data_IF_203036347149
#
_entry.id   IF_203036347149
#
_cell.length_a   1.000
_cell.length_b   1.000
_cell.length_c   1.000
_cell.angle_alpha   90.00
_cell.angle_beta   90.00
_cell.angle_gamma   90.00
#
_symmetry.space_group_name_H-M   'P 1'
#
loop_
_entity.id
_entity.type
_entity.pdbx_description
1 polymer ?
#
# COMPACT_ATOMS: atom_id res chain seq x y z
N UNK A 1 10.75 7.28 -15.91
CA UNK A 1 10.86 7.49 -14.49
C UNK A 1 10.31 9.29 -14.81
N UNK A 2 9.57 9.11 -13.80
CA UNK A 2 8.67 10.82 -13.60
C UNK A 2 8.51 11.34 -11.90
N UNK A 3 8.27 12.79 -11.85
CA UNK A 3 8.14 13.14 -10.61
C UNK A 3 6.38 13.17 -10.75
N UNK A 4 6.70 12.81 -9.08
CA UNK A 4 5.22 12.57 -8.47
C UNK A 4 4.00 13.99 -8.76
N UNK A 5 4.50 14.90 -8.31
CA UNK A 5 3.39 16.03 -7.90
C UNK A 5 3.18 16.59 -9.97
N UNK A 6 4.31 17.28 -10.61
CA UNK A 6 3.73 17.48 -11.56
C UNK A 6 4.14 16.40 -12.89
N UNK A 7 4.35 15.34 -13.01
CA UNK A 7 4.05 14.06 -13.86
C UNK A 7 5.25 14.57 -14.80
N UNK A 8 6.42 15.42 -14.65
CA UNK A 8 7.31 15.65 -15.90
C UNK A 8 8.03 14.14 -15.32
N UNK A 9 8.77 14.34 -16.59
CA UNK A 9 9.63 13.01 -16.86
C UNK A 9 11.00 13.34 -16.29
N UNK A 10 11.23 12.14 -15.38
CA UNK A 10 13.01 12.17 -15.31
C UNK A 10 13.51 11.47 -15.99
N UNK A 11 14.85 12.52 -16.46
CA UNK A 11 15.64 11.37 -17.77
C UNK A 11 16.71 10.78 -16.74
N UNK A 12 17.30 9.51 -17.31
CA UNK A 12 18.28 8.90 -16.70
C UNK A 12 19.79 10.01 -17.06
N UNK A 13 21.33 10.29 -16.69
CA UNK A 13 21.81 10.46 -17.34
C UNK A 13 22.97 9.96 -17.37
N UNK A 14 24.17 10.25 -17.95
CA UNK A 14 25.77 9.27 -17.56
C UNK A 14 26.35 10.35 -16.36
N UNK A 15 26.18 11.04 -15.61
CA UNK A 15 26.41 12.14 -14.77
C UNK A 15 26.26 12.01 -13.36
N UNK A 16 25.26 10.71 -13.20
CA UNK A 16 24.59 10.08 -11.66
C UNK A 16 23.59 9.20 -11.86
N UNK A 17 22.96 9.37 -10.99
CA UNK A 17 21.49 8.11 -10.52
C UNK A 17 20.56 9.15 -9.98
N UNK A 18 19.01 8.14 -10.56
CA UNK A 18 17.68 9.08 -10.20
C UNK A 18 17.89 8.32 -8.99
N UNK A 19 16.81 8.60 -8.18
CA UNK A 19 16.73 7.86 -6.57
C UNK A 19 15.15 7.86 -6.73
N UNK A 20 13.96 6.97 -5.96
CA UNK A 20 12.99 6.99 -5.42
C UNK A 20 12.67 7.96 -4.51
N UNK A 21 11.79 8.96 -4.56
CA UNK A 21 11.57 10.03 -3.20
C UNK A 21 11.62 9.04 -2.08
N UNK A 22 11.06 8.74 -1.53
CA UNK A 22 10.93 7.85 -0.46
C UNK A 22 12.61 7.89 0.13
N UNK A 23 13.38 6.87 -0.92
CA UNK A 23 14.90 6.86 -0.38
C UNK A 23 15.62 8.05 -0.23
N UNK A 24 15.62 9.46 -1.13
CA UNK A 24 15.63 11.03 -1.02
C UNK A 24 15.12 10.56 0.57
N UNK A 25 14.38 10.71 1.05
CA UNK A 25 13.44 11.11 2.42
C UNK A 25 14.51 10.86 3.11
N UNK A 26 14.48 9.38 3.36
CA UNK A 26 14.99 8.31 4.39
C UNK A 26 16.51 9.29 4.11
N UNK A 27 17.43 9.30 3.11
CA UNK A 27 19.11 9.80 3.45
C UNK A 27 18.92 10.93 3.54
N UNK A 28 17.90 11.63 3.57
CA UNK A 28 18.07 13.15 3.77
C UNK A 28 18.70 13.95 2.47
N UNK A 29 18.76 13.48 1.35
CA UNK A 29 20.05 14.26 0.38
C UNK A 29 18.63 14.28 -0.92
N UNK A 30 18.99 15.57 -1.23
CA UNK A 30 18.38 16.02 -2.63
C UNK A 30 19.36 16.08 -4.13
N UNK A 31 18.60 16.99 -5.27
CA UNK A 31 19.17 16.20 -6.55
C UNK A 31 19.99 17.64 -6.74
N UNK A 32 21.33 16.84 -6.89
CA UNK A 32 22.70 17.55 -6.67
C UNK A 32 23.59 17.31 -5.43
N UNK A 33 23.13 16.78 -4.57
CA UNK A 33 23.77 15.80 -3.78
C UNK A 33 24.65 14.60 -3.77
N UNK A 34 25.33 14.24 -3.12
CA UNK A 34 26.09 12.82 -3.19
C UNK A 34 26.25 12.12 -2.13
N UNK A 35 25.88 10.82 -2.34
CA UNK A 35 25.67 9.68 -1.15
C UNK A 35 26.59 8.60 -2.00
N UNK A 36 27.17 8.05 -0.78
CA UNK A 36 28.31 6.32 -0.47
C UNK A 36 26.99 5.07 -1.20
N UNK A 37 27.07 4.62 -2.13
CA UNK A 37 26.14 3.27 -1.98
C UNK A 37 27.22 2.18 -1.91
N UNK A 38 26.98 0.86 -1.94
CA UNK A 38 27.66 -0.16 -2.05
C UNK A 38 27.10 -1.04 -3.25
N UNK A 39 28.25 -1.55 -3.92
CA UNK A 39 27.53 -2.24 -5.25
C UNK A 39 28.51 -3.06 -5.28
N UNK A 40 28.41 -4.61 -4.42
CA UNK A 40 29.04 -5.71 -4.86
C UNK A 40 30.17 -5.50 -2.98
N UNK A 41 29.73 -4.99 -2.29
CA UNK A 41 30.48 -4.48 -1.09
C UNK A 41 31.14 -3.70 -1.39
N UNK A 42 31.58 -3.02 -2.57
CA UNK A 42 32.69 -1.77 -3.06
C UNK A 42 31.75 -0.64 -2.48
N UNK A 43 32.58 0.54 -1.99
CA UNK A 43 31.67 1.73 -1.47
C UNK A 43 32.24 2.73 -3.13
N UNK A 44 30.72 3.20 -3.40
CA UNK A 44 30.90 4.22 -4.67
C UNK A 44 30.39 5.75 -4.55
N UNK A 45 30.93 6.73 -4.35
CA UNK A 45 30.67 8.24 -4.35
C UNK A 45 29.66 8.17 -5.46
N UNK A 46 28.16 8.62 -5.61
CA UNK A 46 27.26 8.50 -6.24
C UNK A 46 26.85 10.48 -6.27
N UNK A 47 26.42 10.85 -7.42
CA UNK A 47 25.53 11.98 -7.96
C UNK A 47 24.08 12.17 -7.93
N UNK A 48 23.02 12.10 -7.01
CA UNK A 48 21.59 12.28 -7.56
C UNK A 48 21.32 13.68 -8.38
N UNK A 49 21.03 13.18 -9.92
CA UNK A 49 20.50 13.51 -10.54
C UNK A 49 19.23 14.19 -11.18
N UNK A 50 17.98 13.17 -10.12
CA UNK A 50 16.98 13.71 -10.32
C UNK A 50 16.32 12.17 -9.31
N UNK A 51 15.44 13.20 -8.75
CA UNK A 51 14.25 12.56 -7.97
C UNK A 51 12.64 11.79 -8.54
N UNK A 52 12.25 10.46 -8.45
CA UNK A 52 11.06 9.68 -9.32
C UNK A 52 10.36 9.47 -7.97
N UNK A 53 8.80 9.46 -8.25
CA UNK A 53 7.99 8.49 -7.51
C UNK A 53 8.18 6.95 -7.99
N UNK A 54 8.30 6.47 -6.90
CA UNK A 54 7.91 5.38 -7.05
C UNK A 54 6.99 4.75 -5.37
N UNK A 55 6.00 3.94 -5.17
CA UNK A 55 5.07 3.79 -4.20
C UNK A 55 5.70 2.19 -3.84
N UNK A 56 6.39 1.91 -4.41
CA UNK A 56 6.92 -0.21 -3.78
C UNK A 56 8.35 -0.16 -3.46
N UNK A 57 9.08 -0.21 -2.57
CA UNK A 57 10.61 -0.68 -2.70
C UNK A 57 11.32 0.59 -2.79
N UNK A 58 12.55 0.92 -2.66
CA UNK A 58 13.61 1.58 -2.62
C UNK A 58 14.41 1.33 -3.96
N UNK A 59 14.66 2.43 -4.65
CA UNK A 59 15.00 2.16 -6.18
C UNK A 59 16.09 2.91 -6.09
N UNK A 60 17.14 2.74 -7.18
CA UNK A 60 18.23 3.48 -7.73
C UNK A 60 18.44 3.01 -9.26
N UNK A 61 17.99 4.35 -10.03
CA UNK A 61 18.33 3.96 -11.36
C UNK A 61 19.90 4.25 -12.36
N UNK A 62 20.28 4.23 -12.65
CA UNK A 62 21.29 4.62 -13.66
C UNK A 62 21.46 4.04 -14.71
N UNK A 63 22.19 4.93 -15.85
CA UNK A 63 22.45 4.28 -17.13
C UNK A 63 23.57 3.21 -17.09
N UNK A 64 23.62 2.14 -17.91
CA UNK A 64 24.54 1.27 -18.31
C UNK A 64 25.97 1.73 -18.40
N UNK A 65 26.33 2.89 -18.78
CA UNK A 65 27.73 3.46 -19.54
C UNK A 65 28.19 4.50 -17.88
N UNK A 66 26.80 4.86 -17.12
CA UNK A 66 27.22 5.27 -15.91
C UNK A 66 27.51 3.96 -14.92
N UNK A 67 27.28 2.99 -14.73
CA UNK A 67 27.22 1.63 -14.30
C UNK A 67 29.01 1.58 -14.42
N UNK A 68 29.31 1.30 -15.79
CA UNK A 68 30.22 0.72 -16.54
C UNK A 68 31.14 1.84 -16.13
N UNK A 69 31.04 2.92 -16.09
CA UNK A 69 32.35 4.02 -15.57
C UNK A 69 32.92 3.81 -14.05
N UNK A 70 31.63 4.31 -13.60
CA UNK A 70 32.27 3.45 -11.92
C UNK A 70 33.00 2.74 -11.48
N UNK A 71 32.21 1.58 -12.02
CA UNK A 71 32.68 0.23 -11.30
C UNK A 71 34.26 -0.31 -11.70
N UNK A 72 34.13 0.12 -13.45
CA UNK A 72 35.08 -0.81 -14.57
C UNK A 72 34.23 -2.05 -14.58
N UNK A 73 33.23 -2.43 -14.31
CA UNK A 73 32.69 -4.01 -14.63
C UNK A 73 31.43 -3.59 -15.60
N UNK A 74 31.45 -4.65 -16.49
CA UNK A 74 30.66 -4.69 -17.55
C UNK A 74 28.98 -5.62 -16.59
N UNK A 75 28.25 -4.85 -16.98
CA UNK A 75 26.70 -5.06 -17.09
C UNK A 75 25.82 -6.69 -16.42
N UNK A 76 25.33 -7.21 -15.84
CA UNK A 76 24.94 -8.04 -15.44
C UNK A 76 23.21 -8.34 -15.26
N UNK A 77 22.81 -8.24 -15.99
CA UNK A 77 20.92 -8.11 -15.91
C UNK A 77 20.40 -9.61 -15.70
N UNK A 78 20.00 -9.25 -14.27
CA UNK A 78 19.51 -10.65 -13.54
C UNK A 78 17.97 -10.62 -13.87
N UNK A 79 17.57 -9.43 -14.17
CA UNK A 79 15.58 -9.52 -14.38
C UNK A 79 15.29 -9.16 -15.65
N UNK A 80 14.19 -9.49 -16.14
CA UNK A 80 13.63 -9.29 -17.60
C UNK A 80 12.27 -8.52 -17.11
N UNK A 81 11.81 -7.18 -17.58
CA UNK A 81 10.47 -6.75 -17.37
C UNK A 81 9.99 -7.24 -18.89
N UNK A 82 9.29 -7.70 -19.08
CA UNK A 82 7.82 -8.51 -20.44
C UNK A 82 6.75 -7.94 -20.36
N UNK A 83 6.20 -7.39 -21.60
CA UNK A 83 4.43 -6.69 -21.42
C UNK A 83 3.98 -7.85 -22.49
N UNK A 84 3.03 -8.73 -21.84
CA UNK A 84 2.40 -9.55 -22.95
C UNK A 84 0.68 -8.93 -23.26
N UNK A 85 0.83 -9.15 -24.46
CA UNK A 85 -0.74 -8.54 -24.94
C UNK A 85 -1.67 -10.00 -24.84
N UNK A 86 -3.00 -9.48 -24.21
CA UNK A 86 -4.10 -10.41 -24.19
C UNK A 86 -3.50 -11.44 -22.79
N UNK A 87 -3.42 -11.47 -21.80
CA UNK A 87 -3.31 -12.42 -20.71
C UNK A 87 -4.06 -12.83 -20.44
N UNK A 88 -4.61 -13.91 -19.88
CA UNK A 88 -5.33 -14.99 -18.96
C UNK A 88 -4.36 -15.67 -18.37
N UNK A 89 -4.93 -16.55 -16.93
CA UNK A 89 -4.54 -17.33 -16.49
C UNK A 89 -4.16 -18.81 -17.05
N UNK A 90 -4.70 -18.87 -17.87
CA UNK A 90 -3.92 -20.30 -18.76
C UNK A 90 -2.69 -20.08 -19.62
N UNK A 91 -2.79 -18.73 -20.22
CA UNK A 91 -1.25 -18.45 -20.83
C UNK A 91 -0.44 -18.22 -19.94
N UNK A 92 -0.61 -17.38 -18.86
CA UNK A 92 0.43 -17.17 -17.98
C UNK A 92 1.03 -18.26 -17.05
N UNK A 93 0.44 -19.41 -16.91
CA UNK A 93 0.80 -20.74 -16.38
C UNK A 93 1.57 -21.60 -17.57
N UNK A 94 0.71 -21.44 -18.50
CA UNK A 94 1.71 -22.36 -19.61
C UNK A 94 2.77 -21.38 -19.93
N UNK A 95 3.16 -20.27 -19.96
CA UNK A 95 4.54 -19.52 -20.55
C UNK A 95 5.25 -19.97 -18.90
N UNK A 96 4.74 -19.78 -17.98
CA UNK A 96 5.82 -20.00 -16.40
C UNK A 96 6.26 -21.72 -16.82
N UNK A 97 5.50 -22.47 -17.43
CA UNK A 97 5.93 -23.76 -16.56
C UNK A 97 7.05 -23.92 -18.16
N UNK A 98 6.67 -23.58 -19.32
CA UNK A 98 7.68 -23.29 -20.24
C UNK A 98 9.02 -22.67 -19.99
N UNK A 99 8.85 -21.29 -19.35
CA UNK A 99 10.38 -20.73 -19.13
C UNK A 99 10.95 -21.29 -18.07
N UNK A 100 10.13 -21.81 -16.78
CA UNK A 100 11.01 -22.70 -15.73
C UNK A 100 11.47 -23.98 -16.24
N UNK A 101 11.40 -23.99 -17.13
CA UNK A 101 12.27 -25.53 -17.57
C UNK A 101 13.40 -25.14 -18.04
N UNK A 102 13.93 -23.29 -18.11
CA UNK A 102 15.07 -23.04 -18.42
C UNK A 102 16.21 -22.92 -17.20
N UNK A 103 17.49 -23.46 -17.06
CA UNK A 103 18.01 -23.55 -15.74
C UNK A 103 18.24 -21.65 -15.64
N UNK A 104 18.52 -21.00 -16.23
CA UNK A 104 18.71 -19.73 -16.01
C UNK A 104 17.65 -18.57 -15.82
N UNK A 105 16.74 -19.56 -15.16
CA UNK A 105 15.29 -18.72 -15.03
C UNK A 105 15.01 -19.25 -13.38
N UNK A 106 15.34 -18.66 -12.58
CA UNK A 106 15.34 -18.98 -10.87
C UNK A 106 13.49 -18.67 -10.43
N UNK A 107 12.98 -17.37 -10.90
CA UNK A 107 11.07 -17.13 -10.64
C UNK A 107 10.67 -16.55 -12.03
N UNK A 108 10.05 -16.58 -12.16
CA UNK A 108 8.49 -15.62 -12.88
C UNK A 108 7.50 -15.57 -11.83
N UNK A 109 7.41 -14.18 -11.88
CA UNK A 109 6.17 -13.21 -11.19
C UNK A 109 5.01 -12.61 -12.18
N UNK A 110 3.78 -12.98 -12.17
CA UNK A 110 3.03 -11.53 -12.68
C UNK A 110 2.42 -10.90 -12.21
N UNK A 111 2.00 -9.69 -12.82
CA UNK A 111 1.45 -8.94 -11.97
C UNK A 111 0.01 -9.00 -11.39
N UNK A 112 -0.50 -10.14 -11.93
CA UNK A 112 -2.25 -10.90 -12.05
C UNK A 112 -1.89 -11.39 -10.35
N UNK A 113 -1.05 -12.04 -10.18
CA UNK A 113 -0.62 -12.67 -9.00
C UNK A 113 -0.41 -11.70 -8.23
N UNK A 114 -0.07 -10.56 -7.67
CA UNK A 114 0.03 -9.21 -7.11
C UNK A 114 -1.15 -8.65 -6.88
N UNK A 115 -2.04 -8.58 -8.18
CA UNK A 115 -3.61 -8.36 -7.95
C UNK A 115 -4.23 -9.45 -7.19
N UNK A 116 -4.40 -10.30 -7.69
CA UNK A 116 -4.89 -11.37 -6.59
C UNK A 116 -4.47 -11.16 -5.22
N UNK A 117 -4.03 -11.30 -5.08
CA UNK A 117 -3.20 -11.17 -3.60
C UNK A 117 -3.29 -10.11 -2.63
N UNK A 118 -3.61 -8.80 -3.54
CA UNK A 118 -3.76 -7.60 -3.30
C UNK A 118 -5.35 -7.39 -2.82
N UNK A 119 -6.36 -8.11 -3.89
CA UNK A 119 -7.74 -8.44 -3.74
C UNK A 119 -8.08 -8.98 -2.40
N UNK A 120 -7.50 -10.17 -2.31
CA UNK A 120 -7.69 -10.70 -1.39
C UNK A 120 -6.94 -10.66 0.18
N UNK A 121 -6.06 -10.01 0.17
CA UNK A 121 -6.16 -8.56 1.69
C UNK A 121 -7.01 -8.02 1.77
N UNK A 122 -7.71 -7.34 0.88
CA UNK A 122 -8.78 -6.14 0.66
C UNK A 122 -10.15 -6.71 1.17
N UNK A 123 -10.25 -7.72 0.64
CA UNK A 123 -11.42 -8.97 0.90
C UNK A 123 -11.74 -9.19 2.23
N UNK A 124 -10.51 -9.58 2.72
CA UNK A 124 -10.31 -10.12 4.28
C UNK A 124 -10.68 -8.67 5.15
N UNK A 125 -10.74 -7.68 4.98
CA UNK A 125 -10.23 -6.55 5.46
C UNK A 125 -11.86 -5.90 5.52
N UNK A 126 -13.13 -6.43 4.19
CA UNK A 126 -14.34 -6.31 4.14
C UNK A 126 -14.61 -7.12 5.44
N UNK A 127 -14.22 -8.28 6.00
CA UNK A 127 -15.13 -9.02 6.79
C UNK A 127 -14.80 -8.54 8.27
N UNK A 128 -13.71 -7.97 8.26
CA UNK A 128 -13.32 -6.71 9.79
C UNK A 128 -14.31 -6.66 9.84
N UNK A 129 -14.38 -4.80 8.99
CA UNK A 129 -15.55 -3.69 9.02
C UNK A 129 -16.75 -4.81 9.84
N UNK A 130 -17.77 -5.73 8.53
CA UNK A 130 -18.67 -6.34 8.63
C UNK A 130 -18.37 -6.45 10.42
N UNK A 131 -18.03 -7.34 10.90
CA UNK A 131 -17.70 -7.64 12.31
C UNK A 131 -18.28 -6.80 13.20
N UNK A 132 -16.87 -5.48 12.95
CA UNK A 132 -16.90 -4.02 13.40
C UNK A 132 -18.35 -3.60 13.74
N UNK A 133 -19.19 -3.49 12.45
CA UNK A 133 -20.79 -2.64 12.36
C UNK A 133 -21.56 -4.11 13.23
N UNK A 134 -21.63 -4.96 12.71
CA UNK A 134 -22.50 -5.56 13.82
C UNK A 134 -22.38 -5.34 15.16
N UNK A 135 -20.80 -5.25 16.09
CA UNK A 135 -20.83 -5.31 17.11
C UNK A 135 -21.03 -3.85 17.49
N UNK A 136 -20.86 -2.53 17.06
CA UNK A 136 -21.10 -1.35 17.26
C UNK A 136 -22.89 -1.01 17.13
N UNK A 137 -23.57 -2.03 16.02
CA UNK A 137 -24.98 -2.31 16.31
C UNK A 137 -25.48 -2.89 17.53
N UNK A 138 -24.95 -3.87 18.24
CA UNK A 138 -25.26 -4.30 19.17
C UNK A 138 -25.05 -3.93 20.28
N UNK A 139 -23.67 -2.97 20.09
CA UNK A 139 -23.79 -2.05 21.52
C UNK A 139 -24.97 -0.81 21.53
N UNK A 140 -24.82 -0.22 20.50
CA UNK A 140 -26.19 1.14 20.36
C UNK A 140 -27.01 0.44 20.59
N UNK A 141 -28.03 -1.00 20.78
CA UNK A 141 -29.35 -1.19 20.63
C UNK A 141 -29.23 -1.85 22.21
N UNK A 142 -28.09 -1.78 23.11
CA UNK A 142 -28.19 -2.09 24.57
C UNK A 142 -28.11 -1.05 24.96
N UNK A 143 -27.76 -0.05 24.55
CA UNK A 143 -27.43 1.48 25.26
C UNK A 143 -28.99 2.16 24.75
N UNK A 144 -29.43 1.82 23.76
CA UNK A 144 -30.77 2.21 23.58
C UNK A 144 -32.15 1.80 24.39
N UNK A 145 -31.30 0.52 24.98
CA UNK A 145 -32.29 -0.40 25.85
C UNK A 145 -32.23 -0.15 26.69
N UNK A 146 -31.41 0.19 27.32
CA UNK A 146 -31.01 0.74 28.59
C UNK A 146 -31.43 2.34 28.99
N UNK A 147 -31.55 2.82 28.23
CA UNK A 147 -32.13 4.57 28.01
C UNK A 147 -33.61 4.60 27.95
N UNK A 148 -33.83 3.19 27.42
CA UNK A 148 -35.13 3.51 27.33
C UNK A 148 -36.46 3.04 28.67
N UNK A 149 -35.31 1.89 29.10
CA UNK A 149 -35.75 1.50 30.47
C UNK A 149 -36.27 2.21 31.48
N UNK A 150 -34.66 3.06 31.82
CA UNK A 150 -34.77 4.38 32.70
C UNK A 150 -36.04 5.33 32.68
N UNK A 151 -36.09 5.61 31.11
CA UNK A 151 -36.98 6.52 30.94
C UNK A 151 -38.52 6.43 31.11
N UNK A 152 -38.58 4.87 31.00
CA UNK A 152 -39.70 4.35 31.51
C UNK A 152 -40.20 4.87 32.68
N UNK A 153 -38.78 3.85 33.28
CA UNK A 153 -39.20 3.54 34.81
C UNK A 153 -39.09 5.11 35.66
N UNK A 154 -38.48 6.33 35.18
CA UNK A 154 -39.03 7.38 35.76
C UNK A 154 -40.06 8.27 35.30
N UNK A 155 -40.79 8.32 33.78
CA UNK A 155 -42.05 8.09 33.88
C UNK A 155 -43.61 7.42 34.75
N UNK A 156 -43.13 6.43 34.72
CA UNK A 156 -44.06 5.20 35.89
C UNK A 156 -44.14 5.87 37.24
N UNK A 157 -42.92 6.58 37.47
CA UNK A 157 -42.93 6.93 39.14
C UNK A 157 -43.20 8.30 39.02
N UNK A 158 -43.38 9.29 37.94
CA UNK A 158 -43.69 10.33 37.77
C UNK A 158 -45.39 10.19 37.88
N UNK A 159 -46.04 9.41 37.19
CA UNK A 159 -47.38 9.17 36.77
C UNK A 159 -48.16 8.37 38.46
N UNK A 160 -47.10 7.22 38.65
CA UNK A 160 -47.66 6.75 40.31
C UNK A 160 -47.56 8.45 41.87
N UNK A 161 -46.84 9.42 41.53
CA UNK A 161 -46.88 10.44 42.30
C UNK A 161 -47.71 11.37 41.96
N UNK A 162 -48.22 11.38 40.71
CA UNK A 162 -49.60 11.86 40.28
C UNK A 162 -50.74 11.46 40.68
N UNK A 163 -51.21 10.47 40.24
CA UNK A 163 -51.77 9.16 41.44
C UNK A 163 -51.85 9.23 42.55
N UNK A 164 -51.39 9.48 43.44
CA UNK A 164 -51.64 9.70 44.44
C UNK A 164 -51.85 10.99 44.98
N UNK A 165 -51.65 11.87 44.48
CA UNK A 165 -52.41 13.22 44.43
C UNK A 165 -53.48 13.39 43.84
N UNK A 166 -54.04 12.57 43.55
CA UNK A 166 -55.89 12.52 43.59
C UNK A 166 -55.96 13.25 41.95
N UNK A 167 -55.02 12.56 40.76
CA UNK A 167 -55.79 12.54 39.29
C UNK A 167 -56.06 11.30 39.10
N UNK A 168 -57.31 11.84 38.10
CA UNK A 168 -57.70 10.45 37.53
C UNK A 168 -57.34 10.19 36.35
N UNK A 169 -57.77 8.73 35.71
CA UNK A 169 -56.79 8.18 34.34
C UNK A 169 -56.93 8.66 33.23
N UNK A 170 -57.83 9.71 33.06
CA UNK A 170 -58.07 10.60 31.60
C UNK A 170 -57.39 11.70 31.69
N UNK A 171 -56.43 12.49 33.11
CA UNK A 171 -55.71 13.22 33.31
C UNK A 171 -54.23 13.47 32.72
N UNK A 172 -53.83 11.77 32.97
CA UNK A 172 -52.28 11.69 32.69
C UNK A 172 -51.77 11.06 31.93
#
# INVERSE_FOLDING_TARGET
>A
LRTRINKTPVELTDKGVVVTERMSDILGVGIGDKFTMLISDEPYEVTITGITENYASNYIYMMPSYYEQLTGNNIRYNTIYAQINNTNSELESSLATKWMKSDNIITISFVSDIISTVDDMLQSLNVIVLVLIICAGALATVVLYNLTNINIAERVREIATIKVLGFYNGET
#
